data_IF_490767073441
#
_entry.id   IF_490767073441
#
_cell.length_a   1.000
_cell.length_b   1.000
_cell.length_c   1.000
_cell.angle_alpha   90.00
_cell.angle_beta   90.00
_cell.angle_gamma   90.00
#
_symmetry.space_group_name_H-M   'P 1'
#
loop_
_entity.id
_entity.type
_entity.pdbx_description
1 polymer ?
#
# COMPACT_ATOMS: atom_id res chain seq x y z
N UNK A 1 -12.05 -16.63 -16.73
CA UNK A 1 -11.52 -16.07 -15.53
C UNK A 1 -12.14 -16.02 -14.40
N UNK A 2 -11.52 -16.75 -13.76
CA UNK A 2 -11.57 -16.86 -12.20
C UNK A 2 -11.24 -15.58 -11.45
N UNK A 3 -12.48 -14.54 -11.72
CA UNK A 3 -12.17 -13.42 -10.56
C UNK A 3 -11.96 -13.23 -9.14
N UNK A 4 -11.05 -12.63 -8.89
CA UNK A 4 -10.64 -12.72 -7.46
C UNK A 4 -12.20 -12.04 -6.89
N UNK A 5 -12.11 -12.58 -5.65
CA UNK A 5 -13.23 -12.03 -5.08
C UNK A 5 -14.09 -10.44 -4.91
N UNK A 6 -12.89 -9.72 -4.40
CA UNK A 6 -12.54 -8.64 -4.48
C UNK A 6 -12.70 -7.76 -6.04
N UNK A 7 -13.00 -8.46 -7.01
CA UNK A 7 -13.58 -7.88 -8.06
C UNK A 7 -14.80 -8.32 -9.39
N UNK A 8 -15.70 -9.01 -8.24
CA UNK A 8 -16.78 -9.81 -8.36
C UNK A 8 -17.69 -8.68 -8.79
N UNK A 9 -18.09 -8.36 -10.14
CA UNK A 9 -19.50 -7.71 -9.70
C UNK A 9 -19.03 -6.17 -10.44
N UNK A 10 -17.79 -5.77 -10.37
CA UNK A 10 -17.12 -4.84 -11.30
C UNK A 10 -17.22 -4.63 -13.06
N UNK A 11 -17.19 -3.06 -13.45
CA UNK A 11 -17.07 -3.40 -14.92
C UNK A 11 -15.41 -3.66 -14.97
N UNK A 12 -15.29 -3.60 -16.25
CA UNK A 12 -13.79 -3.56 -16.77
C UNK A 12 -12.61 -2.79 -16.35
N UNK A 13 -13.61 -1.49 -16.54
CA UNK A 13 -13.37 0.19 -16.06
C UNK A 13 -12.52 0.11 -14.62
N UNK A 14 -13.46 -0.30 -14.13
CA UNK A 14 -13.19 -0.15 -12.29
C UNK A 14 -12.43 -1.31 -12.12
N UNK A 15 -12.18 -2.58 -12.61
CA UNK A 15 -11.47 -3.64 -12.03
C UNK A 15 -10.08 -3.16 -12.38
N UNK A 16 -9.78 -2.22 -13.81
CA UNK A 16 -8.09 -1.95 -14.28
C UNK A 16 -7.86 -0.87 -13.32
N UNK A 17 -8.83 0.24 -12.61
CA UNK A 17 -8.80 0.91 -11.40
C UNK A 17 -8.24 0.47 -10.56
N UNK A 18 -9.10 -0.33 -10.01
CA UNK A 18 -9.06 -1.49 -8.60
C UNK A 18 -7.72 -2.18 -8.46
N UNK A 19 -7.45 -2.15 -9.52
CA UNK A 19 -5.51 -3.27 -9.90
C UNK A 19 -4.25 -2.21 -9.50
N UNK A 20 -5.02 -1.07 -10.31
CA UNK A 20 -3.47 -0.38 -10.31
C UNK A 20 -3.58 0.44 -8.64
N UNK A 21 -4.44 1.07 -8.46
CA UNK A 21 -4.36 1.38 -6.71
C UNK A 21 -4.02 0.00 -5.48
N UNK A 22 -4.83 -0.74 -5.78
CA UNK A 22 -4.15 -2.22 -5.11
C UNK A 22 -2.96 -2.52 -5.44
N UNK A 23 -1.81 -2.34 -6.64
CA UNK A 23 -0.64 -2.53 -6.59
C UNK A 23 0.46 -1.85 -5.88
N UNK A 24 -0.64 0.01 -6.18
CA UNK A 24 0.54 0.92 -5.22
C UNK A 24 0.33 1.31 -4.31
N UNK A 25 -0.39 0.56 -3.09
CA UNK A 25 -0.86 0.44 -1.90
C UNK A 25 -0.61 -1.01 -1.21
N UNK A 26 -0.68 -2.00 -1.77
CA UNK A 26 0.02 -3.34 -1.31
C UNK A 26 1.07 -3.06 -0.80
N UNK A 27 1.21 -3.70 0.56
CA UNK A 27 2.39 -4.70 1.32
C UNK A 27 3.36 -5.68 0.91
N UNK A 28 4.71 -5.43 0.86
CA UNK A 28 5.26 -6.62 0.39
C UNK A 28 5.69 -7.29 1.88
N UNK A 29 5.33 -8.75 1.88
CA UNK A 29 5.78 -9.89 3.43
C UNK A 29 7.06 -9.81 3.29
N UNK A 30 7.77 -9.68 2.41
CA UNK A 30 9.17 -10.10 2.36
C UNK A 30 9.67 -8.91 2.20
N UNK A 31 9.44 -7.41 2.23
CA UNK A 31 10.00 -6.26 2.34
C UNK A 31 9.96 -6.09 4.13
N UNK A 32 8.83 -6.42 4.69
CA UNK A 32 8.40 -6.51 5.63
C UNK A 32 9.92 -7.36 6.66
N UNK A 33 9.41 -8.65 6.26
CA UNK A 33 10.73 -9.28 6.83
C UNK A 33 11.96 -8.88 7.36
N UNK A 34 12.55 -8.26 5.66
CA UNK A 34 14.04 -7.76 5.20
C UNK A 34 13.86 -6.79 6.45
N UNK A 35 12.99 -5.91 6.57
CA UNK A 35 13.18 -4.70 7.49
C UNK A 35 12.96 -5.03 9.14
N UNK A 36 12.53 -6.07 9.39
CA UNK A 36 12.78 -6.78 10.79
C UNK A 36 13.87 -7.55 11.06
N UNK A 37 14.73 -7.86 9.71
CA UNK A 37 16.15 -8.67 9.93
C UNK A 37 16.73 -7.60 10.39
N UNK A 38 16.93 -6.73 9.20
CA UNK A 38 18.26 -5.67 9.02
C UNK A 38 17.96 -4.49 10.20
N UNK A 39 16.76 -3.94 10.67
CA UNK A 39 16.70 -2.85 11.34
C UNK A 39 16.51 -3.35 12.54
N UNK A 40 16.63 -4.79 12.98
CA UNK A 40 16.83 -5.57 14.26
C UNK A 40 18.09 -5.68 14.70
N UNK A 41 19.49 -5.87 13.75
CA UNK A 41 20.08 -6.71 13.16
C UNK A 41 21.38 -5.22 13.69
N UNK A 42 21.24 -3.63 13.35
CA UNK A 42 22.25 -3.11 12.94
C UNK A 42 22.33 -2.23 14.17
N UNK A 43 21.89 -1.56 15.59
CA UNK A 43 22.21 -0.74 16.45
C UNK A 43 23.13 0.13 16.35
N UNK A 44 23.90 0.45 14.98
CA UNK A 44 24.92 1.34 15.14
C UNK A 44 24.48 2.65 14.38
N UNK A 45 23.06 3.10 13.90
CA UNK A 45 22.85 3.88 13.82
C UNK A 45 22.54 4.82 14.79
N UNK A 46 22.88 4.21 16.12
CA UNK A 46 23.12 5.29 17.36
C UNK A 46 23.74 5.88 17.68
N UNK A 47 24.96 4.50 17.08
CA UNK A 47 26.17 5.13 17.27
C UNK A 47 26.69 6.71 16.51
N UNK A 48 26.33 6.47 15.24
CA UNK A 48 26.25 7.41 14.50
C UNK A 48 25.94 9.02 15.19
N UNK A 49 24.72 8.92 15.80
CA UNK A 49 24.13 10.47 16.39
C UNK A 49 24.67 10.93 17.51
N UNK A 50 26.10 10.61 17.56
CA UNK A 50 26.93 11.00 18.91
C UNK A 50 26.17 10.48 20.23
N UNK A 51 24.56 9.83 20.61
CA UNK A 51 24.44 9.53 22.13
C UNK A 51 24.58 7.99 22.05
N UNK A 52 26.02 8.11 22.57
CA UNK A 52 26.63 7.12 23.24
C UNK A 52 25.53 6.20 24.16
N UNK A 53 24.92 6.51 25.09
CA UNK A 53 24.28 6.02 26.11
C UNK A 53 22.66 4.80 25.47
N UNK A 54 22.78 5.46 24.77
CA UNK A 54 21.58 4.39 23.88
C UNK A 54 22.44 3.71 22.91
N UNK A 55 23.94 3.62 22.32
CA UNK A 55 24.30 3.14 21.30
C UNK A 55 25.03 2.11 22.00
N UNK A 56 25.77 1.99 23.65
CA UNK A 56 25.81 1.23 24.83
C UNK A 56 24.92 0.05 24.87
N UNK A 57 23.77 0.85 24.94
CA UNK A 57 22.58 -0.15 25.38
C UNK A 57 22.33 -0.75 24.10
N UNK A 58 22.41 -0.79 22.90
CA UNK A 58 22.50 -1.31 21.96
C UNK A 58 23.07 -2.70 21.68
N UNK A 59 24.78 -2.29 21.90
CA UNK A 59 25.98 -2.66 21.79
C UNK A 59 25.89 -4.13 22.78
N UNK A 60 25.34 -3.64 23.99
CA UNK A 60 25.30 -4.47 24.99
C UNK A 60 24.02 -5.34 24.73
N UNK A 61 22.74 -5.34 23.86
CA UNK A 61 21.41 -5.88 23.86
C UNK A 61 22.15 -6.81 22.39
N UNK A 62 22.80 -6.50 21.60
CA UNK A 62 23.09 -7.29 20.11
C UNK A 62 24.35 -8.62 20.75
N UNK A 63 24.86 -8.55 21.84
CA UNK A 63 25.91 -10.08 22.03
C UNK A 63 24.04 -10.67 23.01
N UNK A 64 23.22 -9.86 23.21
CA UNK A 64 22.22 -11.07 24.25
C UNK A 64 21.18 -11.49 23.02
N UNK A 65 21.20 -11.25 22.03
CA UNK A 65 20.65 -11.91 20.79
C UNK A 65 19.31 -11.48 21.02
N UNK A 66 18.56 -10.59 22.10
CA UNK A 66 17.15 -10.35 22.78
C UNK A 66 16.55 -9.67 21.25
N UNK A 67 17.14 -8.93 20.75
CA UNK A 67 16.63 -7.49 19.18
C UNK A 67 16.41 -8.85 18.45
N UNK A 68 16.85 -9.77 18.05
CA UNK A 68 17.22 -10.61 17.32
C UNK A 68 15.99 -11.32 17.60
N UNK A 69 15.53 -12.05 19.00
CA UNK A 69 14.52 -12.97 19.27
C UNK A 69 13.15 -12.16 19.09
N UNK A 70 13.41 -10.48 19.34
CA UNK A 70 11.96 -10.02 19.08
C UNK A 70 12.00 -10.06 17.63
N UNK A 71 12.68 -9.86 17.04
CA UNK A 71 12.65 -9.57 15.28
C UNK A 71 12.01 -10.97 14.81
N UNK A 72 12.73 -12.02 15.52
CA UNK A 72 12.30 -13.53 14.93
C UNK A 72 10.82 -13.70 15.67
N UNK A 73 10.18 -13.67 16.75
CA UNK A 73 8.97 -13.45 17.23
C UNK A 73 7.77 -12.75 15.67
N UNK A 74 8.43 -11.22 15.29
CA UNK A 74 8.04 -10.55 14.55
C UNK A 74 7.38 -11.10 13.31
N UNK A 75 8.86 -11.30 13.02
CA UNK A 75 8.84 -11.93 11.78
C UNK A 75 7.59 -13.67 11.64
N UNK A 76 7.61 -14.05 12.52
CA UNK A 76 6.65 -14.97 12.18
C UNK A 76 4.97 -14.25 12.56
N UNK A 77 4.75 -13.18 12.85
CA UNK A 77 3.38 -12.66 13.08
C UNK A 77 3.04 -11.57 11.79
N UNK A 78 4.13 -11.22 11.02
CA UNK A 78 4.33 -10.05 10.31
C UNK A 78 3.59 -10.81 8.45
N UNK A 79 4.17 -11.53 8.31
CA UNK A 79 2.76 -12.09 7.20
C UNK A 79 1.77 -12.61 6.90
N UNK A 80 0.89 -12.31 9.00
CA UNK A 80 -0.68 -12.57 8.94
C UNK A 80 -1.01 -11.29 8.72
N UNK A 81 -0.23 -10.35 9.60
CA UNK A 81 -0.44 -8.69 9.34
C UNK A 81 -0.56 -8.34 8.10
N UNK A 82 0.17 -8.94 7.56
CA UNK A 82 0.23 -8.41 5.83
C UNK A 82 -0.85 -8.33 5.22
N UNK A 83 -0.97 -9.89 5.19
CA UNK A 83 -2.51 -10.45 4.66
C UNK A 83 -3.43 -9.72 5.08
N UNK A 84 -3.99 -9.65 6.58
CA UNK A 84 -4.70 -8.84 6.64
C UNK A 84 -5.23 -7.70 6.29
N UNK A 85 -4.04 -7.06 6.54
CA UNK A 85 -3.86 -5.71 5.72
C UNK A 85 -4.53 -5.29 4.17
N UNK A 86 -3.66 -6.12 3.64
CA UNK A 86 -3.84 -6.40 2.15
C UNK A 86 -5.56 -6.55 2.26
N UNK A 87 -5.80 -7.80 2.86
CA UNK A 87 -7.20 -8.23 2.59
C UNK A 87 -7.85 -7.06 2.46
N UNK A 88 -7.97 -6.43 3.83
CA UNK A 88 -9.21 -5.21 4.30
C UNK A 88 -8.47 -3.94 3.45
N UNK A 89 -7.41 -3.47 2.80
CA UNK A 89 -7.24 -2.55 1.89
C UNK A 89 -8.09 -2.66 0.26
N UNK A 90 -8.01 -4.01 -0.28
CA UNK A 90 -8.79 -4.74 -1.11
C UNK A 90 -10.29 -4.12 -1.13
N UNK A 91 -10.77 -4.08 0.30
CA UNK A 91 -12.44 -4.74 0.80
C UNK A 91 -12.49 -3.00 0.66
N UNK A 92 -11.69 -2.07 1.13
CA UNK A 92 -11.78 -0.80 1.06
C UNK A 92 -12.07 -0.16 0.02
N UNK A 93 -11.25 -0.19 -0.82
CA UNK A 93 -11.50 0.49 -2.65
C UNK A 93 -11.72 -0.51 -3.40
N UNK A 94 -12.42 -1.54 -3.27
CA UNK A 94 -13.88 -2.05 -3.74
C UNK A 94 -14.71 -1.40 -3.44
N UNK A 95 -15.02 -1.06 -2.20
CA UNK A 95 -16.41 -0.34 -1.35
C UNK A 95 -15.93 1.10 -2.12
N UNK A 96 -14.82 1.75 -2.19
CA UNK A 96 -14.78 3.39 -2.74
C UNK A 96 -15.16 3.42 -4.47
N UNK A 97 -14.84 1.98 -4.72
CA UNK A 97 -15.10 2.37 -6.46
C UNK A 97 -16.30 1.83 -6.98
N UNK A 98 -17.29 1.01 -6.06
CA UNK A 98 -19.05 0.64 -6.31
C UNK A 98 -19.29 1.73 -5.93
N UNK A 99 -19.28 2.72 -4.66
CA UNK A 99 -20.05 3.71 -4.56
C UNK A 99 -20.29 5.34 -5.47
N UNK A 100 -19.18 4.66 -6.20
CA UNK A 100 -19.11 6.28 -7.34
C UNK A 100 -18.04 7.04 -6.21
N UNK A 101 -16.97 6.90 -5.00
CA UNK A 101 -16.33 7.74 -4.54
C UNK A 101 -15.50 8.02 -5.60
N UNK A 102 -15.13 8.89 -6.03
CA UNK A 102 -14.10 9.16 -7.22
C UNK A 102 -13.41 8.56 -5.76
N UNK A 103 -12.18 7.82 -5.55
CA UNK A 103 -11.01 8.18 -4.84
C UNK A 103 -10.65 9.51 -4.58
N UNK A 104 -10.10 10.18 -3.56
CA UNK A 104 -9.89 11.68 -2.85
C UNK A 104 -8.50 10.97 -3.72
N UNK A 105 -8.34 11.68 -4.89
CA UNK A 105 -6.69 11.94 -4.97
C UNK A 105 -6.16 12.78 -4.28
N UNK A 106 -4.52 12.65 -4.00
CA UNK A 106 -3.63 13.62 -3.99
C UNK A 106 -3.06 12.70 -5.08
N UNK A 107 -3.03 13.56 -6.17
CA UNK A 107 -2.56 13.11 -7.53
C UNK A 107 -3.47 12.95 -8.24
N UNK A 108 -4.55 13.18 -9.52
CA UNK A 108 -4.43 13.37 -10.76
C UNK A 108 -3.11 13.36 -11.37
N UNK A 109 -2.24 12.27 -11.84
CA UNK A 109 -1.45 12.17 -12.63
C UNK A 109 -2.17 10.91 -13.40
N UNK A 110 -3.08 11.23 -14.06
CA UNK A 110 -2.65 11.49 -15.35
C UNK A 110 -1.58 10.78 -16.20
N UNK A 111 -1.42 9.04 -16.33
CA UNK A 111 -0.96 8.63 -17.03
C UNK A 111 -2.10 7.72 -17.65
N UNK A 112 -3.25 8.22 -17.80
CA UNK A 112 -4.20 7.62 -18.85
C UNK A 112 -3.93 8.79 -20.24
N UNK A 113 -3.44 8.97 -20.98
CA UNK A 113 -3.36 9.69 -22.07
C UNK A 113 -4.85 10.82 -22.47
N UNK A 114 -5.40 10.36 -22.47
CA UNK A 114 -6.76 10.76 -22.58
C UNK A 114 -7.80 11.15 -21.32
N UNK A 115 -6.83 11.26 -20.33
CA UNK A 115 -8.19 11.76 -18.92
C UNK A 115 -7.31 12.98 -18.52
N UNK A 116 -6.47 13.51 -19.00
CA UNK A 116 -5.59 14.66 -18.58
C UNK A 116 -6.37 16.01 -18.27
N UNK A 117 -7.59 16.20 -19.33
CA UNK A 117 -8.19 17.18 -19.24
C UNK A 117 -9.90 17.22 -19.55
N UNK A 118 -10.08 16.10 -19.47
CA UNK A 118 -11.42 15.34 -19.75
C UNK A 118 -12.44 15.67 -18.63
N UNK A 119 -13.29 16.45 -19.37
CA UNK A 119 -14.67 17.02 -18.08
C UNK A 119 -15.34 15.57 -17.70
N UNK A 120 -16.15 15.97 -16.66
CA UNK A 120 -17.09 15.15 -16.41
C UNK A 120 -18.64 15.54 -16.12
N UNK A 121 -19.29 14.52 -17.15
CA UNK A 121 -20.92 14.57 -17.46
C UNK A 121 -21.36 14.80 -15.99
N UNK A 122 -22.01 16.43 -16.34
CA UNK A 122 -22.92 16.69 -14.75
C UNK A 122 -24.47 16.08 -14.83
N UNK A 123 -24.91 15.17 -15.46
CA UNK A 123 -26.33 14.36 -15.09
C UNK A 123 -25.59 12.80 -15.15
N UNK A 124 -24.70 12.72 -15.49
CA UNK A 124 -24.59 10.98 -14.75
C UNK A 124 -23.33 10.44 -14.59
N UNK A 125 -22.15 11.68 -14.71
CA UNK A 125 -20.67 11.52 -14.18
C UNK A 125 -19.77 10.95 -14.21
N UNK A 126 -19.85 10.17 -16.27
CA UNK A 126 -19.30 9.42 -16.75
C UNK A 126 -18.49 10.51 -17.33
N UNK A 127 -16.75 10.22 -17.25
CA UNK A 127 -15.44 10.60 -18.22
C UNK A 127 -15.79 11.03 -19.41
N UNK A 128 -15.60 12.33 -20.03
CA UNK A 128 -15.98 12.53 -21.73
C UNK A 128 -14.32 12.83 -22.17
N UNK A 129 -14.16 12.71 -23.05
CA UNK A 129 -13.46 13.32 -24.05
C UNK A 129 -13.37 14.88 -23.97
N UNK A 130 -12.13 15.07 -24.51
CA UNK A 130 -11.98 16.71 -24.29
C UNK A 130 -13.09 17.63 -25.15
N UNK A 131 -13.09 16.90 -26.65
CA UNK A 131 -13.93 17.52 -27.29
C UNK A 131 -16.01 16.71 -27.88
N UNK A 132 -16.01 15.73 -26.69
CA UNK A 132 -17.41 15.58 -26.39
C UNK A 132 -18.31 16.74 -25.84
N UNK A 133 -19.85 16.89 -26.79
CA UNK A 133 -20.49 18.17 -26.55
C UNK A 133 -21.76 17.43 -25.78
N UNK A 134 -21.72 16.20 -25.55
CA UNK A 134 -22.89 15.36 -25.45
C UNK A 134 -22.52 14.51 -24.11
N UNK A 135 -22.97 13.45 -23.43
CA UNK A 135 -22.67 12.38 -22.79
C UNK A 135 -24.06 11.35 -23.42
#
# INVERSE_FOLDING_TARGET
MTGDPYTAGMTEVQRAYFYSEYQNQRKDEVAGILFAFFLGSFGAHHFYLKRNGMGVLYLCFFWTGLPGLIALVECFFMPGRVREYNALLALQLQQTILNGGTATTPLANNHNPYVANGRVCSQCGAPMEHDAQFC
#
